data_IF_053657163817
#
_entry.id   IF_053657163817
#
_cell.length_a   1.000
_cell.length_b   1.000
_cell.length_c   1.000
_cell.angle_alpha   90.00
_cell.angle_beta   90.00
_cell.angle_gamma   90.00
#
_symmetry.space_group_name_H-M   'P 1'
#
loop_
_entity.id
_entity.type
_entity.pdbx_description
1 polymer ?
#
# COMPACT_ATOMS: atom_id res chain seq x y z
N UNK A 1 -4.22 4.43 -6.52
CA UNK A 1 -5.36 4.63 -7.81
C UNK A 1 -4.88 2.44 -7.92
N UNK A 2 -5.79 1.55 -7.88
CA UNK A 2 -5.15 0.59 -8.02
C UNK A 2 -5.16 0.72 -9.30
N UNK A 3 -3.82 -0.48 -10.10
CA UNK A 3 -3.83 -0.49 -11.44
C UNK A 3 -4.62 -1.51 -11.99
N UNK A 4 -5.54 -0.79 -13.21
CA UNK A 4 -6.14 -1.59 -14.26
C UNK A 4 -5.11 -2.88 -14.60
N UNK A 5 -5.59 -4.05 -14.72
CA UNK A 5 -5.27 -4.97 -15.88
C UNK A 5 -4.38 -5.03 -16.64
N UNK A 6 -4.82 -3.97 -17.90
CA UNK A 6 -4.33 -3.99 -18.78
C UNK A 6 -2.98 -2.84 -18.91
N UNK A 7 -2.90 -2.21 -17.88
CA UNK A 7 -1.36 -1.34 -17.93
C UNK A 7 -0.74 -2.17 -16.51
N UNK A 8 -0.79 -3.51 -15.85
CA UNK A 8 -0.11 -3.88 -15.28
C UNK A 8 0.93 -4.88 -16.31
N UNK A 9 1.86 -4.56 -15.45
CA UNK A 9 3.25 -5.15 -16.73
C UNK A 9 4.63 -5.55 -16.05
N UNK A 10 5.11 -6.75 -16.66
CA UNK A 10 6.04 -7.20 -16.11
C UNK A 10 7.71 -6.54 -15.69
N UNK A 11 8.05 -6.37 -14.90
CA UNK A 11 9.07 -5.41 -15.04
C UNK A 11 8.66 -4.03 -13.94
N UNK A 12 7.30 -3.89 -13.89
CA UNK A 12 6.76 -2.58 -12.84
C UNK A 12 6.85 -3.17 -11.87
N UNK A 13 7.14 -1.63 -10.95
CA UNK A 13 7.22 -1.78 -9.74
C UNK A 13 6.36 -1.65 -8.69
N UNK A 14 5.47 -2.23 -7.94
CA UNK A 14 4.20 -1.96 -7.69
C UNK A 14 4.26 -1.76 -5.99
N UNK A 15 2.73 -1.93 -5.06
CA UNK A 15 2.86 -1.96 -3.53
C UNK A 15 1.38 -2.64 -3.85
N UNK A 16 1.45 -3.69 -2.67
CA UNK A 16 0.20 -3.88 -1.74
C UNK A 16 -0.36 -2.94 -1.04
N UNK A 17 -1.40 -3.19 -0.74
CA UNK A 17 -2.39 -2.75 0.48
C UNK A 17 -1.68 -2.27 1.49
N UNK A 18 -0.88 -2.97 1.92
CA UNK A 18 -0.26 -2.76 3.12
C UNK A 18 1.15 -1.71 2.45
N UNK A 19 1.39 -1.43 1.70
CA UNK A 19 2.43 -0.48 1.00
C UNK A 19 3.93 -1.56 0.89
N UNK A 20 3.96 -3.02 0.69
CA UNK A 20 4.83 -3.52 0.64
C UNK A 20 5.56 -3.58 -0.78
N UNK A 21 6.25 -2.74 -0.75
CA UNK A 21 7.04 -2.72 -2.45
C UNK A 21 7.57 -4.08 -2.96
N UNK A 22 7.37 -4.35 -4.43
CA UNK A 22 7.65 -5.02 -4.78
C UNK A 22 7.65 -5.66 -6.73
N UNK A 23 8.35 -6.02 -7.46
CA UNK A 23 8.18 -6.05 -9.16
C UNK A 23 7.56 -7.37 -9.39
N UNK A 24 6.79 -6.70 -10.09
CA UNK A 24 5.96 -7.57 -11.01
C UNK A 24 6.78 -8.44 -11.94
N UNK A 25 6.71 -9.49 -11.76
CA UNK A 25 7.49 -10.71 -12.55
C UNK A 25 6.44 -11.77 -13.44
N UNK A 26 5.33 -11.47 -13.19
CA UNK A 26 4.31 -12.26 -14.24
C UNK A 26 2.80 -11.41 -14.07
N UNK A 27 2.07 -11.75 -14.93
CA UNK A 27 0.65 -11.25 -15.78
C UNK A 27 0.08 -12.19 -16.57
N UNK A 28 -0.93 -12.47 -15.81
CA UNK A 28 -1.49 -13.60 -16.82
C UNK A 28 -3.00 -14.07 -15.77
N UNK A 29 -3.88 -14.68 -17.01
CA UNK A 29 -5.15 -15.42 -16.41
C UNK A 29 -4.90 -16.94 -15.65
N UNK A 30 -5.48 -16.73 -14.52
CA UNK A 30 -5.61 -18.17 -14.01
C UNK A 30 -6.82 -18.56 -14.08
N UNK A 31 -7.06 -19.86 -14.27
CA UNK A 31 -8.73 -20.90 -14.28
C UNK A 31 -8.77 -21.40 -13.61
N UNK A 32 -9.97 -22.43 -13.14
CA UNK A 32 -10.14 -22.90 -12.16
C UNK A 32 -9.28 -24.78 -11.70
N UNK A 33 -9.09 -24.67 -13.65
CA UNK A 33 -7.71 -26.05 -13.38
C UNK A 33 -6.69 -25.75 -12.73
N UNK A 34 -6.20 -24.16 -12.37
CA UNK A 34 -5.24 -23.75 -12.44
C UNK A 34 -4.92 -23.31 -10.88
N UNK A 35 -6.57 -24.15 -9.73
CA UNK A 35 -6.53 -23.29 -8.58
C UNK A 35 -6.00 -22.10 -8.19
N UNK A 36 -6.63 -20.88 -8.75
CA UNK A 36 -6.17 -19.43 -8.45
C UNK A 36 -6.39 -19.58 -7.04
N UNK A 37 -5.36 -18.41 -6.28
CA UNK A 37 -5.65 -18.19 -4.84
C UNK A 37 -6.83 -18.27 -4.48
N UNK A 38 -7.55 -18.23 -3.43
CA UNK A 38 -8.95 -17.79 -2.75
C UNK A 38 -10.13 -18.56 -4.02
N UNK A 39 -9.57 -19.18 -4.89
CA UNK A 39 -10.79 -20.07 -6.01
C UNK A 39 -11.23 -18.71 -7.09
N UNK A 40 -10.66 -17.87 -7.19
CA UNK A 40 -11.12 -16.33 -7.44
C UNK A 40 -10.54 -16.53 -9.13
N UNK A 41 -11.08 -16.58 -10.16
CA UNK A 41 -10.58 -16.34 -11.23
C UNK A 41 -10.38 -15.29 -12.36
N UNK A 42 -9.68 -15.57 -12.91
CA UNK A 42 -8.91 -13.98 -13.73
C UNK A 42 -7.80 -13.56 -13.71
N UNK A 43 -7.44 -12.07 -14.09
CA UNK A 43 -5.93 -11.98 -14.32
C UNK A 43 -5.13 -11.84 -12.69
N UNK A 44 -4.05 -12.26 -12.91
CA UNK A 44 -3.45 -12.18 -11.58
C UNK A 44 -2.06 -11.71 -12.13
N UNK A 45 -1.15 -11.13 -11.36
CA UNK A 45 -0.01 -10.92 -11.42
C UNK A 45 0.92 -11.92 -9.89
N UNK A 46 1.95 -12.24 -10.30
CA UNK A 46 3.20 -12.69 -9.69
C UNK A 46 3.97 -11.56 -9.07
N UNK A 47 4.18 -10.97 -8.00
CA UNK A 47 4.57 -9.88 -7.40
C UNK A 47 5.52 -10.73 -6.22
N UNK A 48 7.26 -10.44 -7.18
CA UNK A 48 8.05 -10.71 -5.69
C UNK A 48 8.41 -9.21 -5.38
N UNK A 49 7.96 -9.48 -4.24
CA UNK A 49 8.58 -8.32 -2.80
C UNK A 49 10.14 -8.52 -2.79
N UNK A 50 10.41 -7.23 -2.12
CA UNK A 50 11.70 -6.69 -1.66
C UNK A 50 12.22 -7.32 0.15
N UNK A 51 11.00 -7.57 0.71
CA UNK A 51 10.89 -7.56 1.73
C UNK A 51 9.99 -9.16 2.18
N UNK A 52 10.71 -10.14 2.58
CA UNK A 52 10.40 -11.37 3.26
C UNK A 52 8.95 -11.05 4.58
N UNK A 53 8.16 -11.12 4.33
CA UNK A 53 6.87 -11.19 5.41
C UNK A 53 6.81 -12.30 5.96
N UNK A 54 6.93 -13.06 5.73
CA UNK A 54 6.79 -14.83 6.50
C UNK A 54 5.03 -14.77 6.32
N UNK A 55 4.43 -14.40 5.23
CA UNK A 55 3.81 -14.89 4.97
C UNK A 55 3.25 -16.31 4.30
N UNK A 56 2.57 -17.05 4.61
CA UNK A 56 2.67 -18.51 4.68
C UNK A 56 1.99 -18.81 2.69
N UNK A 57 1.64 -17.63 2.34
CA UNK A 57 0.94 -17.56 0.91
C UNK A 57 2.20 -17.32 -0.03
N UNK A 58 3.18 -17.05 0.27
CA UNK A 58 4.02 -16.25 -0.60
C UNK A 58 5.12 -17.72 -0.90
N UNK A 59 5.55 -17.69 -2.35
CA UNK A 59 6.46 -19.00 -3.17
C UNK A 59 7.66 -18.52 -3.36
N UNK A 60 8.20 -19.14 -4.25
CA UNK A 60 9.38 -18.54 -5.33
C UNK A 60 8.71 -19.01 -6.62
N UNK A 61 7.72 -18.30 -7.06
CA UNK A 61 6.67 -18.03 -8.47
C UNK A 61 6.44 -19.36 -8.88
N UNK A 62 5.82 -20.61 -7.65
CA UNK A 62 5.52 -21.80 -7.99
C UNK A 62 3.82 -21.44 -7.72
N UNK A 63 3.24 -22.32 -8.39
CA UNK A 63 1.27 -22.01 -7.63
C UNK A 63 0.76 -23.38 -8.25
N UNK A 64 0.30 -24.41 -7.34
CA UNK A 64 -0.12 -25.66 -7.81
C UNK A 64 0.57 -26.44 -8.95
N UNK A 65 1.83 -26.41 -8.55
CA UNK A 65 2.72 -27.07 -9.26
C UNK A 65 3.54 -26.35 -10.73
N UNK A 66 2.42 -25.47 -11.04
CA UNK A 66 2.80 -24.89 -11.93
C UNK A 66 4.18 -23.71 -11.61
N UNK A 67 4.51 -23.41 -12.56
CA UNK A 67 6.13 -22.46 -12.90
C UNK A 67 5.45 -21.38 -13.20
N UNK A 68 5.33 -19.95 -13.04
CA UNK A 68 4.91 -18.86 -13.65
C UNK A 68 6.10 -17.98 -13.72
N UNK A 69 7.07 -17.90 -12.04
CA UNK A 69 8.36 -17.17 -12.73
C UNK A 69 9.35 -17.88 -11.82
N UNK A 70 10.50 -17.51 -11.66
CA UNK A 70 11.48 -17.78 -10.99
C UNK A 70 12.25 -17.05 -9.99
N UNK A 71 12.23 -16.45 -8.58
CA UNK A 71 12.50 -15.61 -7.49
C UNK A 71 12.96 -16.72 -6.46
N UNK A 72 13.08 -15.79 -5.54
CA UNK A 72 13.70 -16.68 -4.05
C UNK A 72 12.60 -17.29 -3.24
N UNK A 73 12.38 -18.25 -2.25
CA UNK A 73 11.29 -18.98 -1.52
C UNK A 73 10.85 -18.04 -0.77
N UNK A 74 9.54 -17.80 -0.68
CA UNK A 74 8.85 -16.54 -0.16
C UNK A 74 8.80 -15.32 0.03
N UNK A 75 9.09 -15.16 -1.82
CA UNK A 75 9.50 -13.74 -2.07
C UNK A 75 8.06 -13.57 -3.13
N UNK A 76 6.97 -14.29 -3.64
CA UNK A 76 6.42 -14.28 -4.43
C UNK A 76 4.84 -14.16 -4.05
N UNK A 77 4.10 -13.41 -4.46
CA UNK A 77 2.65 -13.42 -4.03
C UNK A 77 2.33 -13.28 -5.35
N UNK A 78 0.84 -14.13 -5.59
CA UNK A 78 -0.33 -14.26 -6.75
C UNK A 78 -1.13 -13.45 -6.35
N UNK A 79 -1.30 -12.11 -6.70
CA UNK A 79 -2.29 -11.04 -6.07
C UNK A 79 -3.19 -10.75 -7.83
N UNK A 80 -4.46 -10.14 -7.31
CA UNK A 80 -5.30 -9.03 -8.40
C UNK A 80 -4.57 -7.70 -8.91
N UNK A 81 -4.51 -7.66 -9.99
CA UNK A 81 -3.87 -6.10 -10.13
C UNK A 81 -4.52 -5.00 -9.66
N UNK A 82 -6.38 -5.58 -9.45
CA UNK A 82 -6.57 -4.19 -8.72
C UNK A 82 -6.92 -4.01 -7.26
N UNK A 83 -5.98 -4.82 -6.32
CA UNK A 83 -5.29 -4.89 -5.21
C UNK A 83 -3.99 -4.77 -5.28
N UNK A 84 -3.00 -3.88 -6.10
CA UNK A 84 -2.25 -3.14 -6.39
C UNK A 84 -2.04 -2.01 -7.03
N UNK A 85 -1.32 -1.20 -6.36
CA UNK A 85 -0.79 0.14 -6.79
C UNK A 85 0.28 0.33 -7.73
N UNK A 86 0.32 1.24 -8.33
CA UNK A 86 1.62 1.62 -9.13
C UNK A 86 2.45 2.09 -7.35
N UNK A 87 3.97 1.90 -7.85
CA UNK A 87 5.19 1.92 -6.88
C UNK A 87 5.20 3.79 -6.58
N UNK A 88 4.45 4.23 -5.84
CA UNK A 88 4.68 6.05 -5.98
C UNK A 88 5.54 6.08 -4.81
N UNK A 89 6.75 7.30 -5.39
CA UNK A 89 7.63 7.60 -4.77
C UNK A 89 8.45 6.82 -3.87
N UNK A 90 8.98 5.80 -4.15
CA UNK A 90 9.90 4.73 -3.28
C UNK A 90 10.44 5.28 -2.44
N UNK A 91 11.79 6.62 -2.53
CA UNK A 91 12.61 7.27 -1.79
C UNK A 91 11.67 8.03 -0.94
N UNK A 92 10.38 8.20 -1.01
CA UNK A 92 9.44 8.90 0.17
C UNK A 92 8.94 8.27 0.87
N UNK A 93 8.66 6.77 0.42
CA UNK A 93 7.97 5.93 1.55
C UNK A 93 9.27 5.48 2.52
N UNK A 94 10.25 5.30 1.91
CA UNK A 94 11.13 4.58 2.36
C UNK A 94 12.05 5.25 3.29
N UNK A 95 12.21 6.85 2.96
CA UNK A 95 12.89 7.95 3.92
C UNK A 95 11.63 8.15 5.41
N UNK A 96 10.37 7.76 5.35
CA UNK A 96 9.32 7.96 6.03
C UNK A 96 9.61 6.49 6.87
N UNK A 97 9.47 5.64 6.34
CA UNK A 97 9.91 4.14 7.37
C UNK A 97 11.20 3.99 7.70
N UNK A 98 12.52 4.73 7.40
CA UNK A 98 13.73 4.73 7.66
C UNK A 98 13.52 5.59 8.97
N UNK A 99 12.64 6.46 9.21
CA UNK A 99 13.25 7.28 10.40
C UNK A 99 12.13 6.62 11.38
N UNK A 100 10.87 6.32 11.12
CA UNK A 100 9.40 5.77 11.68
C UNK A 100 9.01 4.68 12.19
N UNK A 101 9.86 3.54 11.26
CA UNK A 101 9.64 2.21 11.62
C UNK A 101 8.54 2.01 11.55
N UNK A 102 8.09 1.26 12.84
CA UNK A 102 6.95 0.46 12.78
C UNK A 102 6.03 1.44 13.47
N UNK A 103 6.13 2.89 13.76
CA UNK A 103 5.03 3.65 14.38
C UNK A 103 4.14 4.27 13.04
N UNK A 104 4.83 3.98 11.50
CA UNK A 104 3.94 4.20 10.82
C UNK A 104 3.64 2.41 9.21
N UNK A 105 3.72 1.73 10.14
CA UNK A 105 3.25 0.46 9.59
C UNK A 105 2.01 0.32 9.27
N UNK A 106 1.17 1.14 9.46
CA UNK A 106 -0.26 0.45 9.12
C UNK A 106 -0.93 1.19 7.90
N UNK A 107 -2.13 0.34 7.02
CA UNK A 107 -2.64 0.86 6.08
C UNK A 107 -3.42 2.10 5.75
N UNK A 108 -3.67 2.90 6.95
CA UNK A 108 -4.16 4.34 7.10
C UNK A 108 -2.80 5.08 6.61
N UNK A 109 -1.91 4.87 7.24
CA UNK A 109 -0.50 5.42 7.41
C UNK A 109 0.32 5.21 5.92
N UNK A 110 -0.03 4.57 5.37
CA UNK A 110 0.46 4.23 3.55
C UNK A 110 -0.13 5.21 2.89
N UNK A 111 -1.55 5.63 3.10
CA UNK A 111 -2.43 6.33 2.54
C UNK A 111 -2.05 7.58 2.73
N UNK A 112 -1.88 8.01 4.40
CA UNK A 112 -1.33 9.23 4.27
C UNK A 112 0.02 9.70 3.83
N UNK A 113 0.94 8.67 3.36
CA UNK A 113 1.94 9.18 2.54
C UNK A 113 1.65 9.20 1.12
N UNK A 114 1.03 8.12 0.42
CA UNK A 114 0.28 8.06 -0.61
C UNK A 114 -0.06 9.42 -1.06
N UNK A 115 -1.10 10.51 -0.09
CA UNK A 115 -1.44 11.79 0.32
C UNK A 115 -0.82 12.47 -0.28
N UNK A 116 0.60 12.75 0.77
CA UNK A 116 1.72 13.90 0.59
C UNK A 116 1.95 13.65 -0.45
N UNK A 117 2.74 12.47 -0.94
CA UNK A 117 3.35 12.40 -2.15
C UNK A 117 2.89 12.69 -3.45
N UNK A 118 0.86 12.37 -3.66
CA UNK A 118 0.17 12.70 -4.80
C UNK A 118 0.03 14.02 -4.52
N UNK A 119 0.15 15.26 -3.69
CA UNK A 119 0.07 16.60 -3.31
C UNK A 119 1.62 16.79 -3.81
N UNK A 120 2.27 16.78 -3.63
CA UNK A 120 3.75 16.80 -4.00
C UNK A 120 4.20 17.43 -2.91
N UNK A 121 4.54 17.06 -1.70
CA UNK A 121 4.59 17.71 -0.70
C UNK A 121 6.24 17.31 -0.57
N UNK A 122 6.88 18.45 -0.27
CA UNK A 122 8.30 18.44 0.42
C UNK A 122 8.62 17.25 1.49
N UNK A 123 8.98 16.14 1.40
CA UNK A 123 9.00 14.65 2.43
C UNK A 123 10.18 15.34 3.42
N UNK A 124 11.16 15.87 3.31
CA UNK A 124 11.89 16.38 4.39
C UNK A 124 11.34 17.15 5.25
N UNK A 125 10.00 18.06 4.90
CA UNK A 125 9.52 18.95 5.52
C UNK A 125 8.43 18.12 6.52
N UNK A 126 7.78 17.09 5.62
CA UNK A 126 6.77 16.44 6.18
C UNK A 126 7.28 15.73 7.34
N UNK A 127 8.40 14.94 7.43
CA UNK A 127 8.93 14.28 8.07
C UNK A 127 9.29 15.03 9.44
N UNK A 128 9.94 16.42 9.31
CA UNK A 128 10.01 17.20 10.92
C UNK A 128 8.89 17.47 11.46
N UNK A 129 7.00 17.76 10.36
CA UNK A 129 6.17 18.01 11.15
C UNK A 129 5.80 16.62 11.63
N UNK A 130 6.04 15.17 11.06
CA UNK A 130 5.35 14.10 12.05
C UNK A 130 6.54 14.11 13.09
N UNK A 131 7.24 14.56 13.68
CA UNK A 131 8.87 14.18 14.06
C UNK A 131 8.20 15.23 15.60
N UNK A 132 8.03 16.41 15.29
CA UNK A 132 7.02 17.48 15.92
C UNK A 132 6.06 17.00 16.57
N UNK A 133 4.98 16.55 15.74
CA UNK A 133 3.65 15.85 15.98
C UNK A 133 3.55 14.63 17.01
N UNK A 134 4.74 13.49 16.93
CA UNK A 134 4.87 12.66 18.19
C UNK A 134 5.57 13.09 19.30
N UNK A 135 6.53 14.13 18.98
CA UNK A 135 7.10 15.10 20.20
C UNK A 135 6.49 15.33 21.11
N UNK A 136 5.12 16.14 20.37
CA UNK A 136 4.17 16.84 21.17
C UNK A 136 3.19 15.94 21.76
N UNK A 137 2.34 14.97 20.92
CA UNK A 137 1.55 13.84 21.68
C UNK A 137 2.28 13.14 23.23
N UNK A 138 3.80 13.13 23.01
CA UNK A 138 4.25 12.12 24.07
C UNK A 138 4.23 12.89 25.10
N UNK A 139 4.57 13.96 24.95
CA UNK A 139 4.71 15.27 26.42
C UNK A 139 3.56 15.67 26.61
N UNK A 140 2.50 16.09 25.80
CA UNK A 140 1.10 16.82 26.48
C UNK A 140 -0.20 15.36 26.35
N UNK A 141 0.33 14.04 26.04
CA UNK A 141 -0.80 13.09 25.88
C UNK A 141 -2.31 13.46 26.22
N UNK A 142 -2.50 13.88 25.05
CA UNK A 142 -3.88 14.85 24.91
C UNK A 142 -5.15 13.81 24.57
N UNK A 143 -5.91 14.20 25.32
CA UNK A 143 -7.24 13.32 25.50
C UNK A 143 -7.83 13.57 23.90
N UNK A 144 -8.85 12.29 23.70
CA UNK A 144 -9.50 12.19 22.02
C UNK A 144 -10.45 13.68 21.95
N UNK A 145 -10.72 14.26 23.13
CA UNK A 145 -11.52 15.31 22.58
C UNK A 145 -10.88 16.72 22.39
N UNK A 146 -9.41 16.74 23.20
CA UNK A 146 -7.97 18.28 22.70
C UNK A 146 -7.71 17.73 21.55
N UNK A 147 -7.24 16.46 20.90
CA UNK A 147 -6.78 15.77 19.35
C UNK A 147 -8.13 16.30 18.30
N UNK A 148 -9.43 15.32 19.04
CA UNK A 148 -10.08 15.53 18.04
C UNK A 148 -11.43 16.76 18.27
N UNK A 149 -10.91 18.23 18.73
CA UNK A 149 -12.53 18.93 19.30
C UNK A 149 -13.49 18.67 18.45
N UNK A 150 -15.16 18.83 18.96
CA UNK A 150 -16.14 18.70 18.59
C UNK A 150 -16.41 19.42 16.96
N UNK A 151 -15.79 20.65 17.38
CA UNK A 151 -15.76 21.79 16.08
C UNK A 151 -14.92 21.32 15.49
N UNK A 152 -14.13 20.41 15.39
CA UNK A 152 -12.76 20.42 14.15
C UNK A 152 -13.33 19.75 13.00
N UNK A 153 -14.27 19.35 13.02
CA UNK A 153 -15.10 19.34 11.70
C UNK A 153 -16.19 20.14 11.15
N UNK A 154 -16.34 21.36 11.97
CA UNK A 154 -16.75 22.46 11.06
C UNK A 154 -15.77 23.49 10.51
N UNK A 155 -14.61 23.01 10.85
CA UNK A 155 -13.59 23.85 10.19
C UNK A 155 -12.79 22.97 9.43
N UNK A 156 -12.22 22.15 9.00
CA UNK A 156 -11.89 21.24 8.34
C UNK A 156 -12.48 19.50 7.93
N UNK A 157 -12.21 19.71 6.57
CA UNK A 157 -13.41 18.45 5.89
C UNK A 157 -12.68 17.38 6.73
N UNK A 158 -13.51 16.61 7.53
CA UNK A 158 -13.65 15.44 8.27
C UNK A 158 -13.71 14.18 7.00
N UNK A 159 -12.75 13.36 7.10
CA UNK A 159 -13.31 12.48 5.99
C UNK A 159 -14.32 12.09 5.85
N UNK A 160 -14.87 11.76 4.40
CA UNK A 160 -16.34 11.43 4.03
C UNK A 160 -16.29 9.86 4.69
N UNK A 161 -17.46 9.04 5.52
CA UNK A 161 -17.49 8.08 5.51
C UNK A 161 -17.95 7.79 3.96
N UNK A 162 -18.58 8.24 3.40
CA UNK A 162 -19.04 8.06 2.08
C UNK A 162 -19.43 8.87 0.48
N UNK A 163 -17.85 9.54 0.82
CA UNK A 163 -17.06 10.05 -0.18
C UNK A 163 -17.48 10.25 -1.70
N UNK A 164 -18.52 10.67 -1.78
CA UNK A 164 -18.37 11.18 -3.44
C UNK A 164 -17.21 12.31 -3.93
N UNK A 165 -16.62 12.76 -4.17
CA UNK A 165 -16.14 13.27 -5.51
C UNK A 165 -16.32 14.77 -4.89
N UNK A 166 -16.05 16.13 -5.36
CA UNK A 166 -16.41 17.10 -5.63
C UNK A 166 -17.38 17.53 -6.77
N UNK A 167 -17.37 16.31 -7.37
CA UNK A 167 -18.27 16.38 -8.71
C UNK A 167 -19.66 15.38 -8.35
N UNK A 168 -19.56 15.02 -7.36
CA UNK A 168 -20.67 14.01 -6.01
C UNK A 168 -20.45 12.29 -7.04
N UNK A 169 -19.63 12.23 -7.53
CA UNK A 169 -18.76 10.61 -7.93
C UNK A 169 -18.58 9.49 -6.81
N UNK A 170 -18.80 8.66 -6.68
CA UNK A 170 -18.73 7.57 -5.95
C UNK A 170 -17.24 6.69 -6.38
#
# INVERSE_FOLDING_TARGET
MPIDKEKCLVGMKVQDTYGNVGTVRWIGRMEKPQKPPNKDVGTYAAVEFEQPNGKLTRTDGTWAEQRYCQSPQGSVEFIKPRNLDPEMNSAGVVAIRAKFGDAVKDWPDVMIIKFLIARKFEIPKVITMLDDHFKWRAEYQPSADEFFPPDMAADYPVGFGDGVDREGNF
#
